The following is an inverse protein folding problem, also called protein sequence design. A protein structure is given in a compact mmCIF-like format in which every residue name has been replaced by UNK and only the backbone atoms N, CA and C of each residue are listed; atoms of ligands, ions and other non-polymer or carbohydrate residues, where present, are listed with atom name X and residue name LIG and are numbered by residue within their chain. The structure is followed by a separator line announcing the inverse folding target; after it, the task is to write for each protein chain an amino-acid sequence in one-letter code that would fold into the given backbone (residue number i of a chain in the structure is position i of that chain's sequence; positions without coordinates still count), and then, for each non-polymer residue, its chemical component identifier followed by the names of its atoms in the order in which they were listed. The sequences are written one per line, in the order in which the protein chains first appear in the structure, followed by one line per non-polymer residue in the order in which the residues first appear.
data_IF_860666931113
#
_entry.id   IF_860666931113
#
_cell.length_a   1.000
_cell.length_b   1.000
_cell.length_c   1.000
_cell.angle_alpha   90.00
_cell.angle_beta   90.00
_cell.angle_gamma   90.00
#
_symmetry.space_group_name_H-M   'P 1'
#
loop_
_entity.id
_entity.type
_entity.pdbx_description
1 polymer ?
#
# COMPACT_ATOMS: atom_id res chain seq x y z
N UNK A 1 -0.53 3.65 21.57
CA UNK A 1 0.07 3.69 20.18
C UNK A 1 -0.46 3.13 19.26
N UNK A 2 -0.15 3.32 18.28
CA UNK A 2 -1.26 2.59 16.98
C UNK A 2 -0.50 1.74 16.58
N UNK A 3 -1.80 0.17 16.26
CA UNK A 3 -0.60 -0.60 16.02
C UNK A 3 -1.14 -1.19 14.54
N UNK A 4 -0.11 -0.51 13.94
CA UNK A 4 0.13 -0.79 12.65
C UNK A 4 0.02 -2.02 11.85
N UNK A 5 0.63 -2.44 12.85
CA UNK A 5 1.24 -4.24 12.23
C UNK A 5 -0.40 -5.07 11.88
N UNK A 6 -1.31 -4.88 13.15
CA UNK A 6 -2.58 -5.28 12.98
C UNK A 6 -3.33 -5.45 12.23
N UNK A 7 -3.10 -3.80 11.91
CA UNK A 7 -4.14 -2.53 10.64
C UNK A 7 -4.64 -1.92 11.23
N UNK A 8 -4.96 -0.67 10.51
CA UNK A 8 -5.57 0.40 11.09
C UNK A 8 -7.04 0.37 9.95
N UNK A 9 -7.96 0.86 10.23
CA UNK A 9 -8.83 1.77 9.49
C UNK A 9 -8.81 2.63 8.94
N UNK A 10 -8.89 3.48 7.70
CA UNK A 10 -8.30 4.65 7.78
C UNK A 10 -9.55 4.87 6.51
N UNK A 11 -10.06 6.07 6.48
CA UNK A 11 -11.45 6.70 5.92
C UNK A 11 -10.18 7.12 4.28
N UNK A 12 -10.56 6.98 3.27
CA UNK A 12 -9.81 7.65 2.16
C UNK A 12 -10.83 7.69 0.65
N UNK A 13 -10.65 8.53 0.06
CA UNK A 13 -10.84 8.41 -1.32
C UNK A 13 -10.56 7.03 -1.94
N UNK A 14 -11.59 6.21 -2.18
CA UNK A 14 -11.77 5.31 -3.40
C UNK A 14 -12.06 5.48 -4.39
N UNK A 15 -12.01 4.37 -5.10
CA UNK A 15 -12.07 4.37 -6.76
C UNK A 15 -11.27 5.15 -7.45
N UNK A 16 -9.75 5.25 -6.89
CA UNK A 16 -8.40 6.00 -7.80
C UNK A 16 -6.98 4.96 -7.09
N UNK A 17 -6.41 4.81 -8.32
CA UNK A 17 -5.32 4.31 -7.83
C UNK A 17 -4.33 3.82 -7.01
N UNK A 18 -3.31 3.12 -6.64
CA UNK A 18 -2.13 3.03 -5.84
C UNK A 18 -1.52 4.43 -5.57
N UNK A 19 -0.98 4.36 -6.75
CA UNK A 19 -0.46 6.28 -7.24
C UNK A 19 -1.00 6.86 -6.73
N UNK A 20 -2.10 7.20 -6.96
CA UNK A 20 -2.94 8.67 -6.77
C UNK A 20 -3.16 8.60 -5.38
N UNK A 21 -3.19 7.71 -4.19
CA UNK A 21 -3.48 7.61 -2.94
C UNK A 21 -1.74 7.83 -1.76
N UNK A 22 -1.14 7.14 -2.66
CA UNK A 22 0.22 7.47 -2.18
C UNK A 22 0.70 8.68 -2.37
N UNK A 23 0.96 9.34 -3.64
CA UNK A 23 1.48 10.21 -4.06
C UNK A 23 0.64 11.85 -4.07
N UNK A 24 -0.41 11.67 -4.08
CA UNK A 24 -2.03 12.89 -4.38
C UNK A 24 -2.39 12.88 -3.11
N UNK A 25 -2.85 11.60 -2.38
CA UNK A 25 -3.73 11.79 -1.02
C UNK A 25 -2.82 11.93 0.33
N UNK A 26 -1.89 11.13 0.25
CA UNK A 26 -1.14 11.01 1.61
C UNK A 26 0.22 12.29 1.57
N UNK A 27 0.29 12.58 -0.23
CA UNK A 27 1.38 13.39 -0.52
C UNK A 27 3.23 12.88 -0.15
N UNK A 28 2.83 11.48 -0.22
CA UNK A 28 4.40 10.55 0.10
C UNK A 28 5.03 10.53 -1.04
N UNK A 29 6.13 11.65 -1.12
CA UNK A 29 7.33 12.12 -2.34
C UNK A 29 7.35 10.74 -3.74
N UNK A 30 7.36 10.42 -4.51
CA UNK A 30 7.30 9.97 -5.47
C UNK A 30 8.45 8.75 -5.46
N UNK A 31 9.92 9.54 -5.38
CA UNK A 31 11.29 8.75 -4.60
C UNK A 31 11.16 7.90 -3.75
N UNK A 32 10.57 8.81 -2.41
CA UNK A 32 10.31 7.92 -1.41
C UNK A 32 9.34 6.52 -1.74
N UNK A 33 8.23 6.52 -2.56
CA UNK A 33 7.38 5.14 -2.75
C UNK A 33 8.18 4.73 -3.80
N UNK A 34 9.18 4.75 -4.52
CA UNK A 34 9.71 4.27 -5.33
C UNK A 34 11.07 3.31 -5.04
N UNK A 35 11.96 4.33 -3.88
CA UNK A 35 13.20 4.06 -2.94
C UNK A 35 13.00 3.27 -2.30
N UNK A 36 11.84 3.48 -0.71
CA UNK A 36 11.91 2.84 0.39
C UNK A 36 10.33 1.73 0.33
N UNK A 37 9.82 1.88 -0.79
CA UNK A 37 8.25 0.80 -0.63
C UNK A 37 8.77 -0.06 -1.47
N UNK A 38 9.52 -1.20 -0.89
CA UNK A 38 9.93 -2.32 -1.70
C UNK A 38 8.57 -3.34 -2.13
N UNK A 39 7.90 -3.47 -0.49
CA UNK A 39 6.37 -4.74 -0.84
C UNK A 39 5.41 -3.90 -1.05
N UNK A 40 4.76 -3.86 -1.71
CA UNK A 40 3.31 -3.52 -2.07
C UNK A 40 2.32 -4.50 -2.02
N UNK A 41 1.38 -4.84 -0.86
CA UNK A 41 0.16 -6.13 -1.21
C UNK A 41 -1.13 -5.27 -1.28
N UNK A 42 -2.16 -5.37 -2.09
CA UNK A 42 -3.32 -4.88 -2.16
C UNK A 42 -4.60 -6.09 -1.98
N UNK A 43 -5.10 -6.51 -1.04
CA UNK A 43 -6.17 -7.25 -0.81
C UNK A 43 -5.01 -8.57 -1.09
N UNK A 44 -3.91 -9.49 -0.45
CA UNK A 44 -3.74 -9.90 -0.49
C UNK A 44 -2.74 -10.10 -1.67
N UNK A 45 -2.67 -10.22 -2.90
CA UNK A 45 -2.08 -10.06 -3.86
C UNK A 45 -0.77 -8.82 -4.41
N UNK A 46 0.24 -9.13 -4.71
CA UNK A 46 1.42 -8.66 -4.69
C UNK A 46 1.32 -7.08 -5.98
N UNK A 47 1.85 -6.05 -5.67
CA UNK A 47 1.27 -4.74 -6.57
C UNK A 47 2.58 -4.78 -7.23
N UNK A 48 2.79 -5.05 -8.81
CA UNK A 48 3.60 -4.19 -9.63
C UNK A 48 3.61 -3.13 -10.40
N UNK A 49 2.77 -2.55 -10.45
CA UNK A 49 2.06 -1.54 -11.01
C UNK A 49 1.06 -0.51 -10.33
N UNK A 50 1.33 0.89 -9.75
CA UNK A 50 0.69 1.28 -8.79
C UNK A 50 -0.26 2.25 -10.04
N UNK A 51 -0.23 2.29 -10.99
CA UNK A 51 -1.62 3.20 -11.90
C UNK A 51 -2.62 1.76 -12.13
N UNK A 52 -2.06 1.02 -12.17
CA UNK A 52 -3.37 0.20 -12.38
C UNK A 52 -3.99 -0.48 -11.38
N UNK A 53 -3.30 -0.69 -10.28
CA UNK A 53 -3.98 -1.08 -8.70
C UNK A 53 -4.77 -0.26 -8.39
N UNK A 54 -6.21 -0.84 -8.91
CA UNK A 54 -7.22 0.31 -8.00
C UNK A 54 -7.80 -0.02 -6.46
N UNK A 55 -8.13 0.81 -5.87
CA UNK A 55 -8.05 0.76 -4.52
C UNK A 55 -9.55 0.83 -4.44
N UNK A 56 -10.37 0.00 -3.76
CA UNK A 56 -11.80 0.20 -3.56
C UNK A 56 -11.79 0.01 -1.62
N UNK A 57 -13.94 0.38 -1.42
CA UNK A 57 -13.32 0.27 -0.14
C UNK A 57 -13.66 -0.87 0.36
N UNK A 58 -12.97 -1.51 1.55
CA UNK A 58 -12.59 -2.21 2.03
C UNK A 58 -11.48 -3.07 1.72
N UNK A 59 -10.77 -2.42 0.81
CA UNK A 59 -9.47 -2.97 0.66
C UNK A 59 -8.61 -3.32 1.74
N UNK A 60 -7.82 -3.95 1.56
CA UNK A 60 -6.59 -3.92 2.63
C UNK A 60 -5.35 -3.70 1.84
N UNK A 61 -4.55 -2.78 2.25
CA UNK A 61 -3.24 -2.37 1.91
C UNK A 61 -2.23 -2.55 2.67
N UNK A 62 -1.11 -3.41 2.21
CA UNK A 62 -0.24 -3.83 2.81
C UNK A 62 0.93 -2.95 2.62
N UNK A 63 1.98 -2.29 3.01
CA UNK A 63 3.28 -1.60 2.88
C UNK A 63 4.41 -1.91 4.17
N UNK A 64 5.94 -2.73 3.32
CA UNK A 64 6.94 -2.65 3.60
C UNK A 64 7.82 -2.04 3.09
N UNK A 65 9.19 -1.37 3.81
CA UNK A 65 10.01 -0.97 3.67
C UNK A 65 11.22 -1.75 2.84
N UNK A 66 11.56 -1.17 1.64
CA UNK A 66 13.14 -1.92 1.61
C UNK A 66 14.31 -2.72 2.38
N UNK A 67 14.45 -3.98 3.18
CA UNK A 67 15.44 -4.02 4.06
C UNK A 67 16.79 -3.86 3.51
N UNK A 68 18.07 -2.97 4.06
CA UNK A 68 18.93 -3.47 3.45
C UNK A 68 19.65 -4.89 3.40
N UNK A 69 20.58 -5.63 2.44
CA UNK A 69 20.95 -6.91 2.41
C UNK A 69 20.15 -8.39 2.02
N UNK A 70 20.66 -9.18 2.20
CA UNK A 70 20.20 -9.95 0.50
C UNK A 70 18.16 -10.42 0.96
N UNK A 71 17.54 -10.23 1.90
CA UNK A 71 16.41 -10.46 1.89
C UNK A 71 15.66 -9.35 1.05
N UNK A 72 15.96 -8.03 1.02
CA UNK A 72 15.60 -6.73 0.66
C UNK A 72 15.82 -6.87 -0.67
N UNK A 73 17.23 -7.73 -1.47
CA UNK A 73 17.31 -8.21 -2.74
C UNK A 73 16.41 -9.06 -3.52
N UNK A 74 15.92 -9.99 -2.46
CA UNK A 74 15.24 -10.72 -3.33
C UNK A 74 13.70 -10.35 -3.30
N UNK A 75 12.97 -9.62 -2.11
CA UNK A 75 11.85 -8.74 -2.65
C UNK A 75 11.63 -8.02 -3.22
N UNK A 76 13.02 -7.25 -3.45
CA UNK A 76 12.99 -5.47 -4.48
C UNK A 76 11.43 -6.01 -5.51
N UNK A 77 11.01 -5.02 -5.81
CA UNK A 77 10.15 -4.90 -6.89
C UNK A 77 11.34 -4.67 -8.45
N UNK A 78 10.84 -5.76 -9.13
CA UNK A 78 11.75 -6.10 -10.43
C UNK A 78 13.38 -6.86 -10.29
N UNK A 79 13.39 -7.62 -9.01
CA UNK A 79 14.60 -8.21 -8.71
C UNK A 79 14.45 -9.69 -9.67
N UNK A 80 15.86 -10.51 -9.64
CA UNK A 80 15.55 -11.73 -10.69
C UNK A 80 14.60 -12.63 -10.19
N UNK A 81 13.77 -12.74 -9.66
CA UNK A 81 12.99 -13.59 -8.81
C UNK A 81 11.31 -13.10 -9.40
N UNK A 82 11.15 -12.17 -9.70
CA UNK A 82 10.34 -11.55 -10.48
C UNK A 82 8.95 -12.24 -11.51
N UNK A 83 9.50 -13.45 -12.21
CA UNK A 83 9.75 -13.95 -12.92
C UNK A 83 8.47 -15.54 -12.56
N UNK A 84 8.92 -15.06 -11.03
CA UNK A 84 7.40 -16.43 -10.29
C UNK A 84 6.78 -15.73 -9.81
N UNK A 85 6.15 -14.77 -9.97
CA UNK A 85 5.12 -14.04 -9.50
C UNK A 85 4.25 -13.57 -10.81
N UNK A 86 4.79 -14.52 -12.51
CA UNK A 86 3.83 -14.01 -13.23
C UNK A 86 2.54 -14.92 -13.31
N UNK A 87 2.00 -15.57 -12.21
CA UNK A 87 1.00 -16.32 -12.43
C UNK A 87 0.03 -14.94 -11.76
N UNK A 88 0.06 -14.92 -11.30
CA UNK A 88 -0.79 -14.22 -10.16
C UNK A 88 -0.48 -12.68 -9.90
N UNK A 89 -0.74 -12.08 -11.19
CA UNK A 89 -0.71 -10.18 -11.16
C UNK A 89 -2.51 -9.52 -11.02
N UNK A 90 -2.32 -8.53 -10.21
CA UNK A 90 -4.51 -8.26 -10.31
C UNK A 90 -4.19 -8.25 -11.91
N UNK A 91 -5.12 -8.49 -12.41
CA UNK A 91 -5.61 -8.33 -13.86
C UNK A 91 -7.42 -7.73 -13.13
N UNK A 92 -7.49 -6.51 -13.91
CA UNK A 92 -8.38 -5.75 -13.72
C UNK A 92 -9.58 -6.59 -14.10
N UNK A 93 -10.50 -5.83 -13.22
CA UNK A 93 -12.21 -6.06 -13.70
C UNK A 93 -13.06 -4.97 -13.93
N UNK A 94 -13.36 -4.99 -15.50
CA UNK A 94 -13.93 -3.59 -16.34
C UNK A 94 -14.95 -2.89 -15.63
N UNK A 95 -15.17 -2.73 -14.48
CA UNK A 95 -15.97 -1.91 -13.99
C UNK A 95 -15.38 -0.60 -13.02
N UNK A 96 -15.15 0.84 -14.00
CA UNK A 96 -14.55 1.41 -13.41
C UNK A 96 -15.11 2.48 -12.18
N UNK A 97 -14.51 2.11 -10.61
CA UNK A 97 -15.09 2.70 -9.74
C UNK A 97 -15.05 4.04 -9.37
N UNK A 98 -16.25 4.34 -9.12
CA UNK A 98 -16.80 5.31 -8.93
C UNK A 98 -16.02 5.97 -7.45
N UNK A 99 -15.56 7.68 -7.84
CA UNK A 99 -14.48 8.42 -6.70
C UNK A 99 -15.66 8.37 -5.73
N UNK A 100 -15.49 7.83 -4.51
CA UNK A 100 -16.18 7.89 -3.24
C UNK A 100 -15.31 7.87 -1.77
N UNK A 101 -15.83 8.42 -1.19
CA UNK A 101 -15.44 7.61 0.33
C UNK A 101 -15.27 6.42 0.38
N UNK A 102 -14.16 5.93 1.26
CA UNK A 102 -14.79 4.42 1.76
C UNK A 102 -13.57 4.14 2.88
N UNK A 103 -13.43 2.97 3.52
CA UNK A 103 -13.06 2.87 4.37
C UNK A 103 -12.08 1.47 4.28
N UNK A 104 -10.85 1.71 4.43
CA UNK A 104 -9.55 0.87 3.84
C UNK A 104 -9.21 0.13 4.96
N UNK A 105 -8.16 -0.87 5.28
CA UNK A 105 -7.21 -1.45 6.19
C UNK A 105 -5.77 -1.17 6.02
N UNK A 106 -5.00 0.00 6.61
CA UNK A 106 -3.67 0.34 6.25
C UNK A 106 -2.93 -0.83 6.98
N UNK A 107 -1.99 -1.96 6.91
CA UNK A 107 -0.88 -2.52 7.44
C UNK A 107 0.69 -2.15 7.02
N UNK A 108 1.36 -1.54 8.08
CA UNK A 108 3.13 -1.19 7.84
C UNK A 108 3.62 -2.14 8.69
N UNK A 109 4.61 -2.06 8.28
CA UNK A 109 5.49 -3.63 8.22
C UNK A 109 6.78 -2.97 8.28
N UNK A 110 7.67 -3.53 9.18
CA UNK A 110 9.41 -3.22 9.70
C UNK A 110 9.44 -1.72 9.34
N UNK A 111 10.58 -1.23 8.84
CA UNK A 111 11.16 0.60 8.83
C UNK A 111 10.07 1.45 8.63
N UNK A 112 9.02 0.72 8.29
CA UNK A 112 8.04 1.69 7.55
C UNK A 112 7.33 1.84 8.99
N UNK A 113 6.93 1.50 9.85
CA UNK A 113 5.86 1.44 11.01
C UNK A 113 6.82 2.89 11.80
N UNK A 114 7.94 2.64 11.66
CA UNK A 114 8.77 4.03 12.49
C UNK A 114 9.32 5.23 11.93
N UNK A 115 8.99 5.38 10.44
CA UNK A 115 9.30 6.37 9.77
C UNK A 115 7.93 6.95 8.72
N UNK A 116 7.14 6.12 8.56
CA UNK A 116 5.49 6.70 8.13
C UNK A 116 4.67 6.95 9.52
N UNK A 117 4.27 5.64 10.35
CA UNK A 117 3.54 5.69 11.04
C UNK A 117 3.16 7.00 11.74
N UNK A 118 3.87 7.93 12.02
CA UNK A 118 3.80 8.97 13.10
C UNK A 118 2.99 10.27 11.61
N UNK A 119 3.73 10.17 10.58
CA UNK A 119 3.42 11.29 9.77
C UNK A 119 1.51 10.63 8.99
N UNK A 120 1.97 9.46 8.97
CA UNK A 120 0.59 8.92 8.53
C UNK A 120 -0.66 9.23 9.80
N UNK A 121 -0.14 9.42 10.80
CA UNK A 121 -1.01 9.88 11.78
C UNK A 121 -1.79 10.80 11.99
N UNK A 122 -1.01 11.97 11.75
CA UNK A 122 -1.25 13.08 11.09
C UNK A 122 -2.12 13.66 10.65
N UNK A 123 -2.19 12.65 9.33
CA UNK A 123 -2.69 12.95 8.12
C UNK A 123 -4.35 12.35 8.22
N UNK A 124 -3.85 10.78 8.21
CA UNK A 124 -4.99 9.76 8.16
C UNK A 124 -6.21 10.23 9.12
N UNK A 125 -7.97 10.01 8.50
CA UNK A 125 -8.48 10.30 9.03
C UNK A 125 -9.41 8.60 9.56
N UNK A 126 -9.33 8.21 11.01
CA UNK A 126 -9.26 7.01 11.42
C UNK A 126 -10.60 6.57 11.49
N UNK A 127 -11.21 5.84 10.82
CA UNK A 127 -12.61 5.04 11.05
C UNK A 127 -13.14 4.69 12.43
N UNK A 128 -11.95 3.51 12.92
CA UNK A 128 -12.00 3.15 14.33
C UNK A 128 -10.83 2.11 14.35
N UNK A 129 -10.47 2.47 15.86
CA UNK A 129 -9.22 1.58 15.62
C UNK A 129 -9.85 0.12 15.83
N UNK A 130 -8.84 -0.95 14.95
CA UNK A 130 -9.29 -2.72 15.29
C UNK A 130 -9.65 -2.63 17.04
N UNK A 131 -10.35 -3.38 17.09
CA UNK A 131 -10.49 -4.06 18.44
C UNK A 131 -9.91 -5.07 18.55
#
# INVERSE_FOLDING_TARGET
MMNFQQGVQIKIPTGCSLKTLLCEVWEIPQDYVTNRISTIFLDGKPVDDLEAAMIRDGSVLSLSAAMPGLVGAVMRRGGSLASFRSSITYAENENMPERKEGVITLKLFNLLIAELGEYLSQKLEIAYPLR
#
